data_IF_224817538235
#
_entry.id   IF_224817538235
#
_cell.length_a   1.000
_cell.length_b   1.000
_cell.length_c   1.000
_cell.angle_alpha   90.00
_cell.angle_beta   90.00
_cell.angle_gamma   90.00
#
_symmetry.space_group_name_H-M   'P 1'
#
loop_
_entity.id
_entity.type
_entity.pdbx_description
1 polymer ?
#
# COMPACT_ATOMS: atom_id res chain seq x y z
N UNK A 1 7.21 -3.92 9.50
CA UNK A 1 6.02 -4.50 8.63
C UNK A 1 5.79 -5.47 9.42
N UNK A 2 4.17 -5.52 9.79
CA UNK A 2 4.30 -6.78 10.77
C UNK A 2 4.04 -6.66 12.16
N UNK A 3 3.21 -6.57 13.33
CA UNK A 3 3.52 -6.77 14.52
C UNK A 3 3.05 -8.40 15.13
N UNK A 4 3.82 -8.84 15.36
CA UNK A 4 3.69 -10.53 15.76
C UNK A 4 3.29 -11.34 14.49
N UNK A 5 2.23 -12.26 15.43
CA UNK A 5 2.13 -13.49 13.89
C UNK A 5 1.07 -13.15 13.08
N UNK A 6 1.09 -12.31 12.60
CA UNK A 6 -0.31 -12.29 11.82
C UNK A 6 -0.13 -11.28 10.83
N UNK A 7 -0.93 -10.97 9.29
CA UNK A 7 -1.18 -10.40 8.61
C UNK A 7 0.31 -10.71 7.79
N UNK A 8 1.36 -9.64 7.20
CA UNK A 8 2.51 -10.06 6.66
C UNK A 8 3.09 -10.97 7.16
N UNK A 9 3.59 -10.81 8.47
CA UNK A 9 4.48 -11.77 9.06
C UNK A 9 4.44 -13.12 8.91
N UNK A 10 2.90 -13.27 9.26
CA UNK A 10 2.75 -15.26 8.47
C UNK A 10 3.57 -15.17 7.41
N UNK A 11 2.83 -14.14 6.31
CA UNK A 11 3.57 -14.68 4.79
C UNK A 11 5.18 -14.53 5.17
N UNK A 12 6.37 -14.03 6.01
CA UNK A 12 7.45 -13.86 6.13
C UNK A 12 8.00 -14.94 6.59
N UNK A 13 7.29 -14.90 8.07
CA UNK A 13 7.44 -17.00 8.65
C UNK A 13 7.53 -18.23 7.61
N UNK A 14 7.09 -18.15 6.75
CA UNK A 14 6.31 -19.52 5.79
C UNK A 14 7.15 -18.80 4.42
N UNK A 15 7.94 -18.38 4.55
CA UNK A 15 8.80 -17.91 3.23
C UNK A 15 8.37 -17.81 1.97
N UNK A 16 6.98 -17.00 2.24
CA UNK A 16 6.59 -16.70 1.23
C UNK A 16 6.83 -15.34 0.19
N UNK A 17 7.71 -14.57 1.18
CA UNK A 17 8.15 -12.96 0.46
C UNK A 17 9.48 -13.15 -0.05
N UNK A 18 9.58 -12.61 -1.36
CA UNK A 18 10.60 -12.57 -1.83
C UNK A 18 11.40 -11.33 -2.19
N UNK A 19 10.44 -10.33 -1.87
CA UNK A 19 10.92 -8.83 -1.86
C UNK A 19 9.50 -7.76 -0.74
N UNK A 20 10.28 -6.83 -0.16
CA UNK A 20 9.49 -6.24 0.63
C UNK A 20 9.63 -4.78 -0.01
N UNK A 21 8.70 -4.34 -0.11
CA UNK A 21 8.91 -2.20 -0.73
C UNK A 21 8.48 -1.87 0.48
N UNK A 22 9.07 -0.86 1.52
CA UNK A 22 8.39 -0.17 2.47
C UNK A 22 8.55 1.29 2.85
N UNK A 23 8.15 2.33 3.68
CA UNK A 23 8.76 3.09 4.15
C UNK A 23 9.63 2.78 5.33
N UNK A 24 9.11 1.60 6.30
CA UNK A 24 9.85 1.79 7.20
C UNK A 24 9.71 -0.15 7.27
N UNK A 25 10.51 -0.40 7.39
CA UNK A 25 10.80 -2.27 7.74
C UNK A 25 11.26 -2.79 9.04
N UNK A 26 11.25 -1.79 10.09
CA UNK A 26 11.82 -2.18 11.21
C UNK A 26 10.93 -1.91 12.06
N UNK A 27 9.60 -2.87 12.51
CA UNK A 27 8.43 -2.86 13.43
C UNK A 27 9.33 -3.19 14.70
N UNK A 28 8.65 -2.86 15.83
CA UNK A 28 9.23 -3.23 17.47
C UNK A 28 8.34 -4.96 17.09
N UNK A 29 8.79 -5.97 17.44
CA UNK A 29 8.62 -7.01 17.34
C UNK A 29 8.61 -7.61 16.09
N UNK A 30 9.18 -7.11 14.70
CA UNK A 30 9.38 -7.69 13.36
C UNK A 30 10.81 -9.31 13.17
N UNK A 31 10.88 -10.15 13.90
CA UNK A 31 11.60 -10.56 13.92
C UNK A 31 11.92 -11.74 12.57
N UNK A 32 10.84 -11.43 12.30
CA UNK A 32 10.93 -12.73 11.14
C UNK A 32 11.05 -12.26 9.56
N UNK A 33 11.26 -10.71 9.51
CA UNK A 33 11.80 -9.97 8.63
C UNK A 33 13.27 -9.91 8.70
N UNK A 34 13.77 -9.21 10.22
CA UNK A 34 15.38 -9.41 10.30
C UNK A 34 15.72 -10.27 10.18
N UNK A 35 15.29 -11.97 10.98
CA UNK A 35 16.06 -12.98 10.48
C UNK A 35 16.32 -13.55 8.98
N UNK A 36 15.36 -13.28 8.31
CA UNK A 36 15.21 -13.61 6.84
C UNK A 36 16.42 -12.28 6.07
N UNK A 37 16.21 -11.32 6.03
CA UNK A 37 17.08 -9.68 5.71
C UNK A 37 18.64 -10.17 5.89
N UNK A 38 18.83 -10.61 7.18
CA UNK A 38 20.54 -11.11 7.35
C UNK A 38 20.51 -12.01 6.87
N UNK A 39 19.71 -13.35 6.60
CA UNK A 39 20.01 -14.45 5.82
C UNK A 39 20.49 -14.57 4.04
N UNK A 40 20.22 -13.01 3.87
CA UNK A 40 20.14 -12.59 2.10
C UNK A 40 19.16 -13.44 1.53
N UNK A 41 17.37 -13.76 2.30
CA UNK A 41 16.58 -14.67 1.75
C UNK A 41 15.21 -13.42 1.17
N UNK A 42 15.47 -12.24 1.71
CA UNK A 42 14.41 -11.41 1.21
C UNK A 42 15.33 -10.24 0.84
N UNK A 43 14.77 -9.34 -0.27
CA UNK A 43 15.07 -8.20 -0.79
C UNK A 43 14.24 -7.06 -0.08
N UNK A 44 14.73 -6.19 -0.11
CA UNK A 44 13.92 -4.80 0.93
C UNK A 44 14.58 -3.32 -0.13
N UNK A 45 13.25 -2.53 -0.51
CA UNK A 45 13.36 -1.61 -1.03
C UNK A 45 12.62 -0.38 -0.24
N UNK A 46 13.91 0.20 0.80
CA UNK A 46 13.25 1.40 1.37
C UNK A 46 12.98 2.46 0.38
N UNK A 47 11.57 3.39 1.04
CA UNK A 47 11.10 3.83 0.15
C UNK A 47 10.42 5.33 1.06
N UNK A 48 10.92 6.70 0.92
CA UNK A 48 10.11 7.50 1.58
C UNK A 48 8.72 7.88 1.42
N UNK A 49 7.95 7.39 2.69
CA UNK A 49 6.15 7.06 2.98
C UNK A 49 5.53 7.75 2.14
N UNK A 50 5.57 9.61 1.39
CA UNK A 50 5.17 10.06 1.06
C UNK A 50 5.49 9.67 -0.65
N UNK A 51 6.81 9.12 -0.81
CA UNK A 51 6.93 8.69 -1.98
C UNK A 51 6.58 7.27 -2.31
N UNK A 52 6.00 6.52 -1.62
CA UNK A 52 5.28 5.06 -1.85
C UNK A 52 4.11 5.27 -1.78
N UNK A 53 3.38 6.60 -1.29
CA UNK A 53 2.15 6.41 -1.15
C UNK A 53 1.67 7.34 -3.07
N UNK A 54 2.67 8.35 -3.45
CA UNK A 54 2.65 8.81 -4.35
C UNK A 54 2.68 8.16 -5.75
N UNK A 55 3.78 7.10 -5.56
CA UNK A 55 4.13 5.75 -6.30
C UNK A 55 2.59 4.88 -6.30
N UNK A 56 2.35 4.80 -5.92
CA UNK A 56 0.70 3.90 -5.51
C UNK A 56 0.07 4.74 -6.53
N UNK A 57 -0.49 5.97 -6.02
CA UNK A 57 -1.09 6.99 -6.87
C UNK A 57 -1.31 6.98 -7.95
N UNK A 58 0.19 7.44 -8.47
CA UNK A 58 0.84 7.67 -9.59
C UNK A 58 0.44 6.24 -11.01
N UNK A 59 0.52 4.98 -9.91
CA UNK A 59 0.14 3.94 -10.73
C UNK A 59 -1.42 3.35 -10.85
N UNK A 60 -2.76 4.38 -9.81
CA UNK A 60 -3.60 3.86 -10.09
C UNK A 60 -3.96 5.04 -11.18
N UNK A 61 -3.53 6.64 -11.24
CA UNK A 61 -3.46 7.32 -12.14
C UNK A 61 -3.38 7.64 -13.34
N UNK A 62 -2.68 5.91 -13.96
CA UNK A 62 -2.14 6.07 -14.79
C UNK A 62 -0.66 7.20 -15.35
N UNK A 63 -0.39 7.49 -14.28
CA UNK A 63 0.63 8.76 -14.87
C UNK A 63 2.35 7.46 -14.35
N UNK A 64 2.90 7.90 -15.48
CA UNK A 64 4.14 6.95 -15.82
C UNK A 64 5.51 7.64 -14.63
N UNK A 65 5.50 9.07 -13.92
CA UNK A 65 6.41 8.95 -12.92
C UNK A 65 6.03 10.38 -12.80
N UNK A 66 7.06 10.74 -11.49
CA UNK A 66 6.86 12.09 -11.41
C UNK A 66 8.13 12.46 -10.43
N UNK A 67 8.18 13.98 -10.60
CA UNK A 67 9.39 14.12 -9.50
C UNK A 67 9.02 14.68 -7.77
N UNK A 68 10.11 14.32 -7.18
CA UNK A 68 9.99 14.56 -5.81
C UNK A 68 10.73 15.32 -5.08
N UNK A 69 10.94 16.37 -4.54
CA UNK A 69 12.23 16.46 -4.04
C UNK A 69 12.80 15.40 -3.06
N UNK A 70 11.92 14.49 -2.17
CA UNK A 70 12.41 13.81 -1.07
C UNK A 70 13.57 12.88 -1.62
N UNK A 71 14.25 12.80 -0.81
CA UNK A 71 15.41 11.56 -1.45
C UNK A 71 16.27 12.53 -1.86
N UNK A 72 16.14 13.41 -2.67
CA UNK A 72 17.55 14.48 -3.11
C UNK A 72 18.30 14.60 -2.70
N UNK A 73 19.43 13.82 -2.58
CA UNK A 73 21.16 14.08 -2.30
C UNK A 73 21.05 13.32 -0.86
N UNK A 74 20.16 12.20 -1.28
CA UNK A 74 20.28 11.05 0.22
C UNK A 74 20.67 9.31 -0.75
N UNK A 75 21.00 8.49 -0.11
CA UNK A 75 21.37 7.23 -0.80
C UNK A 75 20.14 6.69 -1.59
N UNK A 76 18.47 7.30 -1.17
CA UNK A 76 17.46 7.18 -2.27
C UNK A 76 17.34 7.58 -3.18
N UNK A 77 18.22 8.61 -3.89
CA UNK A 77 18.29 8.80 -5.02
C UNK A 77 19.38 8.07 -5.96
N UNK A 78 20.16 7.26 -5.27
CA UNK A 78 21.27 6.58 -5.87
C UNK A 78 20.95 5.90 -6.93
N UNK A 79 21.13 6.23 -8.77
CA UNK A 79 20.52 5.19 -9.30
C UNK A 79 19.21 6.23 -10.30
N UNK A 80 19.06 6.70 -9.76
CA UNK A 80 17.77 7.33 -9.97
C UNK A 80 18.26 8.93 -11.04
N UNK A 81 17.10 9.08 -11.97
CA UNK A 81 17.27 10.49 -12.45
C UNK A 81 17.03 11.44 -11.57
N UNK A 82 17.50 12.37 -11.78
CA UNK A 82 17.44 13.46 -10.74
C UNK A 82 17.03 15.36 -11.84
N UNK A 83 16.80 15.92 -11.00
CA UNK A 83 16.40 17.24 -12.16
C UNK A 83 16.47 18.03 -11.00
N UNK A 84 17.10 19.63 -11.25
CA UNK A 84 17.45 20.87 -10.58
C UNK A 84 15.99 21.77 -11.08
N UNK A 85 15.08 22.04 -10.33
CA UNK A 85 13.86 22.89 -10.72
C UNK A 85 13.54 24.36 -10.00
N UNK A 86 13.44 24.93 -10.99
CA UNK A 86 13.92 26.69 -9.86
C UNK A 86 14.90 26.86 -8.67
N UNK A 87 15.98 25.99 -8.73
CA UNK A 87 17.23 25.92 -7.71
C UNK A 87 16.79 24.86 -6.97
N UNK A 88 16.07 24.04 -6.84
CA UNK A 88 15.59 22.70 -5.94
C UNK A 88 15.85 21.51 -6.84
N UNK A 89 16.06 20.71 -5.85
CA UNK A 89 16.66 19.18 -6.61
C UNK A 89 15.46 18.10 -6.48
N UNK A 90 15.67 17.69 -7.56
CA UNK A 90 14.19 16.72 -7.58
C UNK A 90 14.54 15.05 -7.77
N UNK A 91 13.93 13.89 -7.66
CA UNK A 91 14.19 12.87 -7.72
C UNK A 91 12.95 12.17 -8.42
N UNK A 92 13.24 11.63 -9.74
CA UNK A 92 12.33 10.78 -10.48
C UNK A 92 11.55 9.59 -9.72
N UNK A 93 10.59 9.48 -9.45
CA UNK A 93 10.03 8.20 -9.23
C UNK A 93 8.68 7.55 -10.09
N UNK A 94 9.09 5.95 -10.13
CA UNK A 94 7.92 5.08 -11.00
C UNK A 94 6.70 5.03 -10.33
N UNK A 95 5.87 4.81 -11.21
CA UNK A 95 4.66 4.10 -10.22
C UNK A 95 4.77 2.81 -9.80
N UNK A 96 4.55 2.10 -8.93
CA UNK A 96 3.90 1.01 -8.29
C UNK A 96 3.29 0.83 -8.59
N UNK A 97 2.82 -0.23 -9.33
CA UNK A 97 1.65 -1.33 -9.55
C UNK A 97 1.72 -2.76 -8.84
N UNK A 98 0.61 -3.26 -8.78
CA UNK A 98 0.55 -4.61 -7.86
C UNK A 98 -0.83 -5.39 -8.96
N UNK A 99 -0.25 -6.99 -8.95
CA UNK A 99 -1.23 -8.00 -9.56
C UNK A 99 -2.84 -7.54 -8.48
N UNK A 100 -2.18 -7.74 -7.38
CA UNK A 100 -3.59 -7.83 -6.69
C UNK A 100 -3.47 -6.36 -4.92
N UNK A 101 -4.56 -6.31 -4.81
CA UNK A 101 -4.09 -5.20 -3.72
C UNK A 101 -5.20 -5.89 -2.46
N UNK A 102 -5.08 -6.28 -1.05
CA UNK A 102 -5.77 -6.63 -0.06
C UNK A 102 -5.82 -5.31 0.62
N UNK A 103 -7.29 -4.85 0.73
CA UNK A 103 -7.24 -3.61 1.30
C UNK A 103 -8.65 -4.23 2.64
N UNK A 104 -8.58 -3.35 3.12
CA UNK A 104 -9.79 -3.26 4.82
C UNK A 104 -10.63 -2.07 4.38
N UNK A 105 -11.95 -2.08 4.56
CA UNK A 105 -12.85 -1.31 4.94
C UNK A 105 -13.56 -1.16 6.17
N UNK A 106 -14.58 0.15 6.52
CA UNK A 106 -15.29 -0.01 7.46
C UNK A 106 -16.82 -0.31 7.33
N UNK A 107 -17.26 -0.08 6.19
CA UNK A 107 -18.27 -0.53 5.33
C UNK A 107 -18.09 -0.72 3.90
N UNK A 108 -18.78 -1.84 3.23
CA UNK A 108 -18.75 -1.88 2.19
C UNK A 108 -20.08 -2.54 1.79
N UNK A 109 -20.34 -1.79 0.41
CA UNK A 109 -21.74 -2.32 -0.57
C UNK A 109 -21.70 -3.67 -1.84
N UNK A 110 -22.62 -4.72 -2.11
CA UNK A 110 -22.27 -5.38 -3.41
C UNK A 110 -21.41 -4.83 -4.19
N UNK A 111 -21.72 -3.67 -4.45
CA UNK A 111 -20.77 -2.62 -6.12
C UNK A 111 -19.69 -2.75 -5.90
N UNK A 112 -19.07 -2.37 -4.55
CA UNK A 112 -17.63 -2.02 -4.19
C UNK A 112 -17.16 -1.12 -3.39
N UNK A 113 -18.13 -0.38 -3.36
CA UNK A 113 -18.32 0.94 -2.73
C UNK A 113 -17.92 0.85 -1.09
N UNK A 114 -16.57 1.76 -1.11
CA UNK A 114 -16.14 1.46 0.84
C UNK A 114 -15.98 3.06 1.34
N UNK A 115 -16.69 2.55 2.93
CA UNK A 115 -16.25 3.48 3.37
C UNK A 115 -15.34 3.17 4.58
N UNK A 116 -14.71 3.94 5.58
CA UNK A 116 -13.34 3.97 6.54
C UNK A 116 -13.36 4.55 7.85
N UNK A 117 -12.83 4.11 9.02
CA UNK A 117 -12.96 4.35 9.99
C UNK A 117 -12.12 4.87 10.61
N UNK A 118 -11.84 6.66 10.46
CA UNK A 118 -10.52 7.16 10.84
C UNK A 118 -9.39 6.81 10.00
N UNK A 119 -7.88 6.45 11.21
CA UNK A 119 -6.75 6.23 10.86
C UNK A 119 -6.80 4.66 10.06
N UNK A 120 -7.53 4.20 9.61
CA UNK A 120 -7.82 2.82 9.32
C UNK A 120 -8.06 2.72 7.86
N UNK A 121 -8.07 4.28 6.90
CA UNK A 121 -8.11 4.63 6.04
C UNK A 121 -6.57 4.07 5.39
N UNK A 122 -5.85 4.90 5.88
CA UNK A 122 -4.62 4.99 5.47
C UNK A 122 -4.01 4.87 3.91
N UNK A 123 -3.57 3.75 3.59
CA UNK A 123 -3.31 3.46 2.19
C UNK A 123 -4.21 2.98 1.53
N UNK A 124 -5.61 1.80 1.61
CA UNK A 124 -6.46 1.11 1.58
C UNK A 124 -7.20 1.67 0.04
N UNK A 125 -6.87 3.17 0.15
CA UNK A 125 -8.17 3.68 -1.34
C UNK A 125 -6.71 3.84 -1.99
N UNK A 126 -5.63 4.14 -2.12
CA UNK A 126 -4.75 4.33 -2.76
C UNK A 126 -4.22 2.61 -3.67
N UNK A 127 -4.08 1.95 -2.58
CA UNK A 127 -4.03 0.64 -3.01
C UNK A 127 -5.11 -0.04 -3.80
N UNK A 128 -6.00 0.19 -3.45
CA UNK A 128 -7.61 -0.04 -4.44
C UNK A 128 -7.37 -0.04 -6.05
N UNK A 129 -6.43 1.81 -5.76
CA UNK A 129 -6.46 1.78 -7.54
C UNK A 129 -5.94 1.89 -8.33
N UNK A 130 -4.48 1.22 -7.49
CA UNK A 130 -2.74 0.84 -8.08
C UNK A 130 -3.15 -0.88 -8.33
N UNK A 131 -3.95 -1.98 -8.06
CA UNK A 131 -4.14 -3.02 -8.71
C UNK A 131 -4.86 -3.48 -10.10
N UNK A 132 -4.78 -4.70 -10.93
CA UNK A 132 -5.41 -5.37 -11.31
C UNK A 132 -6.50 -5.48 -10.57
N UNK A 133 -6.57 -6.12 -9.55
CA UNK A 133 -7.76 -6.70 -9.08
C UNK A 133 -7.42 -6.69 -7.50
N UNK A 134 -8.33 -5.58 -6.58
CA UNK A 134 -8.65 -5.53 -5.40
C UNK A 134 -9.56 -6.37 -4.60
N UNK A 135 -9.46 -7.12 -3.79
CA UNK A 135 -10.00 -7.60 -2.57
C UNK A 135 -10.14 -6.42 -1.31
N UNK A 136 -11.58 -6.11 -1.21
CA UNK A 136 -11.81 -5.39 -0.02
C UNK A 136 -12.64 -6.62 1.42
N UNK A 137 -11.70 -6.66 2.56
CA UNK A 137 -12.62 -6.81 3.50
C UNK A 137 -12.97 -5.74 4.60
N UNK A 138 -14.08 -5.86 5.03
CA UNK A 138 -15.24 -4.57 5.44
C UNK A 138 -15.80 -5.82 6.65
N UNK A 139 -15.89 -4.25 7.69
CA UNK A 139 -16.62 -4.97 8.78
C UNK A 139 -18.08 -5.28 8.46
N UNK A 140 -18.86 -4.47 7.86
CA UNK A 140 -20.08 -4.23 7.78
C UNK A 140 -20.32 -4.31 6.35
N UNK A 141 -20.79 -5.67 5.70
CA UNK A 141 -21.33 -5.60 4.36
C UNK A 141 -23.10 -5.26 4.10
N UNK A 142 -22.91 -3.77 3.59
CA UNK A 142 -24.56 -3.37 3.55
C UNK A 142 -25.19 -3.97 2.68
N UNK A 143 -26.55 -4.72 2.71
CA UNK A 143 -27.76 -4.67 1.47
C UNK A 143 -27.99 -3.28 0.94
N UNK A 144 -27.68 -2.52 1.26
CA UNK A 144 -28.45 -1.63 -0.06
C UNK A 144 -27.12 -0.42 0.16
N UNK A 145 -26.76 0.12 -1.20
CA UNK A 145 -25.90 1.47 -1.31
C UNK A 145 -25.72 1.88 -0.19
N UNK A 146 -24.51 2.35 0.20
CA UNK A 146 -23.76 3.14 0.71
C UNK A 146 -24.63 4.86 0.68
N UNK A 147 -25.05 5.64 1.08
CA UNK A 147 -24.45 6.90 1.03
C UNK A 147 -23.46 7.63 0.74
N UNK A 148 -23.64 8.34 -0.90
CA UNK A 148 -22.51 8.78 -2.04
C UNK A 148 -22.07 9.60 -1.38
N UNK A 149 -21.85 10.46 -0.19
CA UNK A 149 -21.34 11.07 0.90
C UNK A 149 -20.30 10.60 1.69
N UNK A 150 -20.72 9.13 1.86
CA UNK A 150 -19.59 8.44 3.09
C UNK A 150 -18.58 7.85 1.87
N UNK A 151 -19.07 7.57 0.97
CA UNK A 151 -18.25 6.27 -0.34
C UNK A 151 -16.96 7.07 -0.37
N UNK A 152 -15.87 6.74 -0.12
CA UNK A 152 -14.43 7.34 -0.19
C UNK A 152 -13.54 6.41 -1.29
N UNK A 153 -13.88 5.03 -1.45
CA UNK A 153 -12.99 4.17 -2.95
C UNK A 153 -14.49 4.19 -3.40
N UNK A 154 -14.62 4.35 -4.33
CA UNK A 154 -15.60 4.05 -5.88
C UNK A 154 -15.26 2.24 -5.82
N UNK A 155 -16.68 1.62 -6.26
CA UNK A 155 -16.95 0.53 -6.60
C UNK A 155 -15.97 -0.08 -7.72
N UNK A 156 -15.98 1.02 -8.83
CA UNK A 156 -15.01 0.77 -10.13
C UNK A 156 -13.55 0.16 -9.59
N UNK A 157 -12.81 0.12 -8.64
CA UNK A 157 -11.89 0.30 -8.34
C UNK A 157 -11.84 -1.05 -7.11
N UNK A 158 -12.87 -1.91 -6.91
CA UNK A 158 -12.94 -3.27 -6.04
C UNK A 158 -13.38 -4.13 -6.53
N UNK A 159 -12.72 -4.94 -6.92
CA UNK A 159 -13.36 -6.12 -7.67
C UNK A 159 -14.34 -7.52 -6.79
N UNK A 160 -13.95 -7.52 -5.00
CA UNK A 160 -14.39 -8.10 -4.84
C UNK A 160 -14.02 -7.69 -3.02
N UNK A 161 -15.81 -8.26 -2.63
CA UNK A 161 -15.86 -7.70 -1.63
C UNK A 161 -16.37 -8.93 -0.09
N UNK A 162 -15.36 -8.91 0.78
CA UNK A 162 -16.07 -9.95 1.72
C UNK A 162 -16.17 -9.46 2.81
N UNK A 163 -16.80 -9.93 4.00
CA UNK A 163 -17.57 -9.65 5.11
C UNK A 163 -16.13 -10.22 5.80
N UNK A 164 -15.92 -9.10 7.00
CA UNK A 164 -14.41 -10.54 7.94
C UNK A 164 -15.79 -11.23 9.30
N UNK A 165 -15.54 -12.48 8.68
CA UNK A 165 -16.59 -13.07 10.02
C UNK A 165 -15.40 -12.38 11.67
N UNK A 166 -16.17 -11.66 12.27
CA UNK A 166 -15.50 -11.32 13.57
C UNK A 166 -14.77 -12.49 14.25
N UNK A 167 -13.29 -13.04 14.16
CA UNK A 167 -12.79 -13.38 14.88
C UNK A 167 -12.77 -13.39 16.56
N UNK A 168 -13.08 -13.75 17.32
CA UNK A 168 -13.41 -13.82 18.42
C UNK A 168 -11.56 -13.55 19.05
#
# INVERSE_FOLDING_TARGET
AGERETGIAKLLREARVAKVICSYPRSPGSVWFEKRYEANEIALEVVPQGTLAERIRAAGAGIGGFLTPTGYGTLLAEGKETRVIDGRGYVMEMPLHADFALVRGQCGDPWGNLSYHGTARNFNPIMATAAKHSIAEVRHLSAEPLDPEDVITPGVFVQSVVEYGVRP
#
